data_IF_742231455060
#
_entry.id   IF_742231455060
#
_cell.length_a   1.000
_cell.length_b   1.000
_cell.length_c   1.000
_cell.angle_alpha   90.00
_cell.angle_beta   90.00
_cell.angle_gamma   90.00
#
_symmetry.space_group_name_H-M   'P 1'
#
loop_
_entity.id
_entity.type
_entity.pdbx_description
1 polymer ?
#
# COMPACT_ATOMS: atom_id res chain seq x y z
N UNK A 1 27.24 22.69 -7.79
CA UNK A 1 26.60 21.55 -7.39
C UNK A 1 25.25 22.46 -8.21
N UNK A 2 24.16 21.46 -8.98
CA UNK A 2 23.04 21.16 -9.31
C UNK A 2 22.15 21.26 -8.62
N UNK A 3 21.27 22.78 -8.00
CA UNK A 3 20.17 22.15 -7.11
C UNK A 3 19.04 20.92 -7.74
N UNK A 4 18.90 20.18 -6.60
CA UNK A 4 18.12 18.93 -6.82
C UNK A 4 16.73 19.65 -6.39
N UNK A 5 15.56 19.50 -7.23
CA UNK A 5 14.29 19.52 -6.48
C UNK A 5 14.34 19.35 -5.49
N UNK A 6 13.88 19.90 -5.11
CA UNK A 6 13.02 18.88 -3.45
C UNK A 6 12.31 18.26 -3.97
N UNK A 7 12.17 17.20 -3.59
CA UNK A 7 11.53 16.17 -4.13
C UNK A 7 9.86 16.30 -2.97
N UNK A 8 9.09 16.12 -3.66
CA UNK A 8 7.71 16.22 -3.25
C UNK A 8 7.20 15.22 -1.98
N UNK A 9 7.27 15.37 -0.43
CA UNK A 9 7.28 14.67 -0.02
C UNK A 9 6.08 13.65 0.22
N UNK A 10 5.86 12.46 0.36
CA UNK A 10 4.48 11.69 0.27
C UNK A 10 4.02 11.10 1.56
N UNK A 11 3.51 11.82 2.16
CA UNK A 11 3.32 11.12 3.48
C UNK A 11 2.23 10.46 3.73
N UNK A 12 1.98 8.81 4.25
CA UNK A 12 1.19 8.28 4.35
C UNK A 12 0.85 7.90 5.57
N UNK A 13 -0.49 8.11 7.08
CA UNK A 13 -0.79 7.99 7.91
C UNK A 13 -1.31 6.49 7.98
N UNK A 14 -0.80 5.81 8.91
CA UNK A 14 -0.99 4.31 9.12
C UNK A 14 -1.47 4.25 10.23
N UNK A 15 -2.20 3.20 10.70
CA UNK A 15 -2.27 3.01 12.36
C UNK A 15 -1.40 1.53 12.71
N UNK A 16 -0.96 1.86 13.55
CA UNK A 16 -0.21 0.90 14.15
C UNK A 16 -0.09 -0.46 13.65
N UNK A 17 -1.25 -1.66 13.62
CA UNK A 17 -1.55 -2.73 12.73
C UNK A 17 -0.81 -3.07 11.68
N UNK A 18 -1.50 -1.51 10.64
CA UNK A 18 -1.14 -1.98 9.14
C UNK A 18 0.52 -1.59 8.65
N UNK A 19 0.43 -0.87 9.84
CA UNK A 19 2.21 -0.51 9.43
C UNK A 19 3.37 -1.36 9.70
N UNK A 20 2.44 -1.93 10.98
CA UNK A 20 3.54 -3.57 11.47
C UNK A 20 3.03 -4.55 10.02
N UNK A 21 2.22 -4.90 9.81
CA UNK A 21 2.11 -5.73 8.23
C UNK A 21 3.06 -5.46 7.36
N UNK A 22 2.53 -4.38 7.01
CA UNK A 22 3.70 -3.80 5.90
C UNK A 22 5.00 -3.86 5.87
N UNK A 23 5.32 -4.00 7.06
CA UNK A 23 6.68 -3.84 7.17
C UNK A 23 7.13 -5.52 6.98
N UNK A 24 6.56 -6.26 7.61
CA UNK A 24 6.69 -7.84 7.78
C UNK A 24 6.56 -8.37 6.24
N UNK A 25 5.46 -7.54 5.22
CA UNK A 25 5.24 -8.18 3.90
C UNK A 25 6.21 -7.91 2.84
N UNK A 26 7.08 -6.56 3.27
CA UNK A 26 7.66 -5.84 2.38
C UNK A 26 9.02 -6.49 2.65
N UNK A 27 9.82 -7.24 3.99
CA UNK A 27 10.72 -7.72 4.52
C UNK A 27 10.73 -9.38 4.06
N UNK A 28 9.48 -9.89 3.88
CA UNK A 28 9.09 -11.06 3.29
C UNK A 28 9.59 -10.96 1.88
N UNK A 29 9.00 -10.53 1.08
CA UNK A 29 9.36 -10.33 0.01
C UNK A 29 10.90 -10.61 -0.36
N UNK A 30 11.59 -9.66 0.32
CA UNK A 30 12.58 -9.46 -0.29
C UNK A 30 13.72 -10.43 0.00
N UNK A 31 13.23 -10.94 1.14
CA UNK A 31 14.01 -12.74 1.75
C UNK A 31 13.42 -13.23 0.44
N UNK A 32 12.31 -13.44 0.16
CA UNK A 32 11.98 -14.62 -0.89
C UNK A 32 12.21 -14.40 -2.10
N UNK A 33 12.59 -12.99 -2.75
CA UNK A 33 13.14 -12.74 -3.78
C UNK A 33 14.70 -13.23 -3.59
N UNK A 34 15.56 -12.98 -2.44
CA UNK A 34 17.19 -13.28 -2.76
C UNK A 34 17.20 -14.69 -2.41
N UNK A 35 16.30 -15.47 -2.30
CA UNK A 35 16.10 -17.27 -2.29
C UNK A 35 15.89 -17.38 -3.30
N UNK A 36 15.32 -16.41 -4.02
CA UNK A 36 14.79 -17.10 -5.47
C UNK A 36 13.89 -18.13 -5.16
N UNK A 37 13.12 -17.97 -4.29
CA UNK A 37 11.97 -18.42 -3.65
C UNK A 37 10.55 -17.72 -4.20
N UNK A 38 9.39 -18.86 -4.75
CA UNK A 38 8.03 -18.69 -4.83
C UNK A 38 7.67 -17.00 -3.81
N UNK A 39 6.96 -15.67 -4.00
CA UNK A 39 6.91 -14.76 -2.92
C UNK A 39 5.41 -15.89 -2.31
N UNK A 40 5.38 -15.58 -0.95
CA UNK A 40 4.09 -15.56 0.30
C UNK A 40 2.73 -15.62 -0.70
N UNK A 41 1.77 -16.25 -0.62
CA UNK A 41 0.15 -15.55 -0.97
C UNK A 41 0.16 -14.75 0.47
N UNK A 42 -0.45 -14.07 0.05
CA UNK A 42 -1.09 -12.71 1.44
C UNK A 42 -2.54 -13.64 1.69
N UNK A 43 -2.61 -13.45 3.18
CA UNK A 43 -3.50 -13.71 4.30
C UNK A 43 -5.07 -12.88 3.50
N UNK A 44 -6.19 -12.84 3.56
CA UNK A 44 -7.54 -11.82 3.07
C UNK A 44 -7.11 -10.85 3.71
N UNK A 45 -7.06 -10.76 5.17
CA UNK A 45 -7.05 -9.68 5.35
C UNK A 45 -5.91 -8.24 5.33
N UNK A 46 -4.44 -9.20 5.42
CA UNK A 46 -3.47 -8.22 4.81
C UNK A 46 -3.48 -7.76 3.38
N UNK A 47 -4.46 -8.58 2.56
CA UNK A 47 -4.57 -8.21 0.83
C UNK A 47 -5.54 -7.37 1.14
N UNK A 48 -6.26 -7.10 2.26
CA UNK A 48 -7.12 -5.97 2.11
C UNK A 48 -6.79 -4.78 2.82
N UNK A 49 -5.36 -4.90 3.62
CA UNK A 49 -4.88 -3.59 4.34
C UNK A 49 -3.71 -3.02 3.05
N UNK A 50 -3.16 -3.98 2.51
CA UNK A 50 -2.39 -3.70 1.28
C UNK A 50 -2.63 -2.77 0.47
N UNK A 51 -4.23 -3.36 0.01
CA UNK A 51 -5.13 -2.49 -1.20
C UNK A 51 -5.62 -1.09 -0.55
N UNK A 52 -5.66 -0.72 0.67
CA UNK A 52 -5.93 0.31 1.28
C UNK A 52 -4.79 1.10 1.26
N UNK A 53 -3.54 0.52 1.52
CA UNK A 53 -2.24 1.44 1.55
C UNK A 53 -2.29 1.60 0.22
N UNK A 54 -2.05 1.09 -0.87
CA UNK A 54 -1.88 1.32 -2.20
C UNK A 54 -2.70 2.09 -2.92
N UNK A 55 -4.25 2.01 -2.79
CA UNK A 55 -5.02 3.31 -2.76
C UNK A 55 -4.75 4.75 -2.38
N UNK A 56 -4.16 4.66 -1.03
CA UNK A 56 -4.18 6.10 -0.69
C UNK A 56 -2.56 6.37 -1.29
N UNK A 57 -1.81 5.76 -1.22
CA UNK A 57 -0.24 5.97 -1.70
C UNK A 57 -0.65 6.43 -3.65
N UNK A 58 -1.45 6.07 -4.35
CA UNK A 58 -1.92 6.22 -5.60
C UNK A 58 -2.70 7.48 -5.89
N UNK A 59 -3.06 7.65 -4.91
CA UNK A 59 -4.14 8.94 -4.73
C UNK A 59 -3.09 10.01 -4.51
N UNK A 60 -2.40 9.54 -3.57
CA UNK A 60 -0.78 11.17 -2.77
C UNK A 60 -0.08 11.25 -3.78
N UNK A 61 0.08 10.16 -4.76
CA UNK A 61 1.20 10.00 -5.73
C UNK A 61 0.22 10.94 -7.13
N UNK A 62 -0.94 11.36 -7.37
CA UNK A 62 -1.91 11.82 -8.23
C UNK A 62 -2.08 10.55 -9.38
N UNK A 63 -1.41 9.65 -9.01
CA UNK A 63 -1.81 8.04 -10.20
C UNK A 63 -3.05 7.72 -10.02
N UNK A 64 -3.35 7.73 -11.64
CA UNK A 64 -4.84 6.72 -11.56
C UNK A 64 -4.77 5.27 -11.13
N UNK A 65 -5.84 4.77 -10.55
CA UNK A 65 -5.97 4.23 -9.95
C UNK A 65 -5.65 2.63 -10.55
N UNK A 66 -4.59 1.62 -10.94
CA UNK A 66 -4.97 0.62 -12.15
C UNK A 66 -5.91 -0.06 -12.25
N UNK A 67 -6.59 -0.25 -11.00
CA UNK A 67 -8.23 -1.09 -10.68
C UNK A 67 -8.56 0.49 -10.13
N UNK A 68 -10.12 -0.10 -11.00
CA UNK A 68 -11.40 1.11 -10.67
C UNK A 68 -11.64 0.88 -9.31
N UNK A 69 -12.12 1.99 -8.72
CA UNK A 69 -12.61 2.28 -7.35
C UNK A 69 -13.06 1.22 -6.75
N UNK A 70 -11.94 0.68 -5.72
CA UNK A 70 -12.11 -0.45 -4.86
C UNK A 70 -13.20 0.04 -3.54
N UNK A 71 -14.34 0.94 -3.71
CA UNK A 71 -15.40 1.27 -2.80
C UNK A 71 -15.54 -0.07 -2.88
N UNK A 72 -15.30 -0.84 -1.99
CA UNK A 72 -16.09 -1.37 -1.02
C UNK A 72 -17.06 -0.94 0.00
N UNK A 73 -18.30 -0.47 -1.16
CA UNK A 73 -19.62 -0.78 -0.30
C UNK A 73 -19.73 0.57 1.09
N UNK A 74 -19.50 2.01 0.41
CA UNK A 74 -19.81 2.93 1.54
C UNK A 74 -21.36 2.43 2.19
N UNK A 75 -21.67 2.23 3.47
CA UNK A 75 -22.61 1.86 3.69
C UNK A 75 -23.68 3.09 3.98
N UNK A 76 -24.75 2.66 2.61
CA UNK A 76 -25.55 3.89 2.21
C UNK A 76 -26.27 4.51 3.88
N UNK A 77 -25.84 5.63 4.10
CA UNK A 77 -26.48 6.45 5.43
C UNK A 77 -28.07 6.60 4.71
N UNK A 78 -29.18 5.93 5.45
CA UNK A 78 -30.33 6.33 5.11
C UNK A 78 -30.75 7.55 5.69
N UNK A 79 -31.32 8.75 5.40
CA UNK A 79 -31.67 9.32 5.40
C UNK A 79 -33.15 9.35 5.81
#
# INVERSE_FOLDING_TARGET
>A
MRDMPEEEEVVLRLDRPTATTLADLIYNVGEHQAAGMPIARLSTDDSERLGRVLYDLWRALGIPLPYGDVRGREPRRRI
#
